data_IF_156435918496
#
_entry.id   IF_156435918496
#
_cell.length_a   1.000
_cell.length_b   1.000
_cell.length_c   1.000
_cell.angle_alpha   90.00
_cell.angle_beta   90.00
_cell.angle_gamma   90.00
#
_symmetry.space_group_name_H-M   'P 1'
#
loop_
_entity.id
_entity.type
_entity.pdbx_description
1 polymer ?
#
# COMPACT_ATOMS: atom_id res chain seq x y z
N UNK A 1 4.92 -28.86 -2.75
CA UNK A 1 4.53 -27.57 -1.68
C UNK A 1 3.91 -26.86 -2.40
N UNK A 2 2.46 -27.02 -1.99
CA UNK A 2 1.47 -26.13 -2.29
C UNK A 2 1.69 -24.70 -1.43
N UNK A 3 2.27 -24.07 -2.16
CA UNK A 3 2.39 -22.69 -1.05
C UNK A 3 1.86 -21.48 -1.89
N UNK A 4 0.92 -21.38 -0.95
CA UNK A 4 -0.29 -20.21 -1.14
C UNK A 4 0.75 -18.62 -1.01
N UNK A 5 1.01 -18.02 -1.90
CA UNK A 5 1.00 -16.76 -2.01
C UNK A 5 0.49 -16.18 -1.49
N UNK A 6 0.94 -15.13 -0.28
CA UNK A 6 0.48 -14.54 0.51
C UNK A 6 1.00 -12.82 0.35
N UNK A 7 0.41 -11.89 -0.08
CA UNK A 7 1.04 -10.59 -0.51
C UNK A 7 0.19 -9.99 0.87
N UNK A 8 0.82 -8.53 0.83
CA UNK A 8 0.60 -7.61 2.36
C UNK A 8 1.39 -6.06 1.73
N UNK A 9 0.80 -5.27 2.05
CA UNK A 9 1.32 -4.01 2.37
C UNK A 9 2.05 -3.96 3.04
N UNK A 10 3.08 -2.87 2.57
CA UNK A 10 4.23 -2.51 4.01
C UNK A 10 4.02 -0.91 3.72
N UNK A 11 4.06 -0.03 4.73
CA UNK A 11 4.74 1.32 4.61
C UNK A 11 6.35 1.84 4.61
N UNK A 12 6.96 2.63 4.67
CA UNK A 12 8.27 2.68 5.32
C UNK A 12 9.16 2.26 6.40
N UNK A 13 9.72 2.05 6.24
CA UNK A 13 10.95 0.76 7.01
C UNK A 13 11.88 0.17 7.23
N UNK A 14 12.37 -0.84 7.32
CA UNK A 14 13.57 -1.84 7.28
C UNK A 14 12.97 -3.03 7.18
N UNK A 15 13.74 -3.88 6.94
CA UNK A 15 13.89 -5.02 7.22
C UNK A 15 15.25 -6.27 7.27
N UNK A 16 15.00 -6.63 8.54
CA UNK A 16 16.72 -7.55 9.21
C UNK A 16 16.11 -9.59 8.80
N UNK A 17 17.59 -9.95 8.17
CA UNK A 17 16.71 -11.33 7.12
C UNK A 17 18.36 -11.75 8.25
N UNK A 18 17.08 -13.00 8.96
CA UNK A 18 18.19 -14.32 9.51
C UNK A 18 18.10 -15.08 8.47
N UNK A 19 19.09 -15.98 8.99
CA UNK A 19 19.17 -17.65 8.53
C UNK A 19 17.99 -18.11 8.21
N UNK A 20 16.45 -18.03 9.09
CA UNK A 20 15.40 -19.08 9.23
C UNK A 20 14.10 -17.39 9.14
N UNK A 21 14.04 -16.32 9.55
CA UNK A 21 13.46 -15.65 9.82
C UNK A 21 13.63 -14.43 9.17
N UNK A 22 13.01 -13.69 8.76
CA UNK A 22 12.71 -12.27 8.17
C UNK A 22 11.94 -11.68 9.26
N UNK A 23 12.34 -10.64 9.65
CA UNK A 23 11.26 -9.42 10.26
C UNK A 23 11.72 -8.21 9.56
N UNK A 24 10.48 -7.67 9.27
CA UNK A 24 9.91 -6.33 8.92
C UNK A 24 9.76 -5.64 9.91
N UNK A 25 10.36 -4.42 10.38
CA UNK A 25 9.62 -3.38 11.28
C UNK A 25 9.66 -2.18 10.13
N UNK A 26 8.33 -1.43 10.49
CA UNK A 26 7.74 -0.47 9.49
C UNK A 26 6.11 0.18 10.26
N UNK A 27 5.59 1.39 9.61
CA UNK A 27 4.82 2.08 10.53
C UNK A 27 3.59 1.53 10.43
N UNK A 28 3.37 0.79 9.18
CA UNK A 28 2.16 -0.07 8.79
C UNK A 28 2.05 -1.45 7.82
N UNK A 29 1.79 -2.21 8.31
CA UNK A 29 1.30 -3.39 7.44
C UNK A 29 0.20 -3.99 7.14
N UNK A 30 -0.41 -4.32 6.10
CA UNK A 30 -2.45 -3.85 6.01
C UNK A 30 -2.06 -5.59 5.24
N UNK A 31 -3.08 -6.43 5.32
CA UNK A 31 -3.74 -7.31 4.56
C UNK A 31 -4.45 -6.61 3.30
N UNK A 32 -4.70 -7.53 2.45
CA UNK A 32 -5.53 -7.01 0.89
C UNK A 32 -6.81 -6.53 1.96
N UNK A 33 -7.42 -7.54 2.03
CA UNK A 33 -8.87 -7.47 2.80
C UNK A 33 -8.98 -6.73 3.85
N UNK A 34 -7.92 -6.27 4.67
CA UNK A 34 -8.30 -5.24 5.54
C UNK A 34 -8.22 -3.94 5.04
N UNK A 35 -7.95 -3.71 3.70
CA UNK A 35 -7.79 -2.24 3.01
C UNK A 35 -8.99 -1.82 2.69
N UNK A 36 -9.54 -0.74 2.98
CA UNK A 36 -10.84 0.13 2.94
C UNK A 36 -10.19 1.25 1.47
N UNK A 37 -10.93 0.72 0.31
CA UNK A 37 -10.43 1.16 -0.68
C UNK A 37 -10.60 2.03 -1.22
N UNK A 38 -12.04 2.92 -1.03
CA UNK A 38 -12.24 3.89 -0.90
C UNK A 38 -11.76 5.24 -0.25
N UNK A 39 -11.55 4.79 1.20
CA UNK A 39 -10.40 5.57 1.77
C UNK A 39 -9.06 5.89 1.04
N UNK A 40 -8.45 4.73 0.64
CA UNK A 40 -6.82 4.60 -0.23
C UNK A 40 -7.30 5.72 -1.37
N UNK A 41 -8.57 5.77 -2.08
CA UNK A 41 -8.71 6.54 -3.31
C UNK A 41 -9.03 7.95 -2.50
N UNK A 42 -9.62 8.37 -1.81
CA UNK A 42 -9.48 9.57 -1.01
C UNK A 42 -8.30 10.16 -0.50
N UNK A 43 -7.43 9.42 -0.03
CA UNK A 43 -5.94 9.66 0.58
C UNK A 43 -5.18 10.31 -0.90
N UNK A 44 -5.54 9.32 -2.32
CA UNK A 44 -4.60 9.27 -2.90
C UNK A 44 -5.06 10.78 -3.70
N UNK A 45 -6.57 11.42 -3.79
CA UNK A 45 -6.63 12.24 -4.16
C UNK A 45 -6.25 13.40 -3.45
N UNK A 46 -6.60 13.84 -2.12
CA UNK A 46 -6.19 14.60 -1.56
C UNK A 46 -4.64 14.95 -1.17
N UNK A 47 -3.74 14.56 -1.25
CA UNK A 47 -2.43 14.24 -1.79
C UNK A 47 -1.28 14.45 -2.77
N UNK A 48 -2.48 14.38 -4.26
CA UNK A 48 -2.33 14.63 -5.42
C UNK A 48 -2.68 16.31 -5.21
N UNK A 49 -3.99 16.40 -4.65
CA UNK A 49 -4.10 18.18 -4.66
C UNK A 49 -3.02 18.69 -3.99
N UNK A 50 -2.88 18.13 -2.81
CA UNK A 50 -1.39 19.15 -2.21
C UNK A 50 -0.11 19.09 -3.15
N UNK A 51 0.30 17.62 -3.53
CA UNK A 51 1.48 17.89 -4.43
C UNK A 51 1.43 18.78 -5.76
N UNK A 52 0.17 18.99 -6.10
CA UNK A 52 -0.08 20.18 -7.00
C UNK A 52 -0.39 22.01 -6.68
N UNK A 53 -0.87 21.81 -5.14
CA UNK A 53 -1.11 23.12 -5.21
C UNK A 53 0.71 23.64 -5.26
N UNK A 54 -0.14 25.46 -5.93
CA UNK A 54 1.08 26.34 -5.55
C UNK A 54 1.49 27.19 -4.58
N UNK A 55 0.57 26.67 -3.64
CA UNK A 55 1.55 27.10 -2.33
C UNK A 55 2.05 26.48 -1.28
N UNK A 56 2.17 24.76 -2.00
CA UNK A 56 3.15 23.82 -1.34
C UNK A 56 4.31 24.15 -1.29
N UNK A 57 4.98 24.01 -0.06
CA UNK A 57 6.94 24.08 0.12
C UNK A 57 7.14 22.70 -0.42
N UNK A 58 8.57 22.86 -0.43
CA UNK A 58 9.28 21.26 -1.64
C UNK A 58 8.71 20.36 -0.08
N UNK A 59 9.43 20.69 1.06
CA UNK A 59 8.86 19.77 2.07
C UNK A 59 7.54 19.16 1.98
N UNK A 60 6.95 20.03 2.05
CA UNK A 60 5.38 19.31 1.68
C UNK A 60 4.90 18.50 0.77
N UNK A 61 5.67 18.85 -0.50
CA UNK A 61 5.52 18.25 -1.70
C UNK A 61 6.03 17.13 -1.64
N UNK A 62 6.83 16.90 -1.21
CA UNK A 62 8.38 15.56 -0.85
C UNK A 62 6.58 14.42 0.37
N UNK A 63 6.33 15.18 1.19
CA UNK A 63 5.10 14.30 2.19
C UNK A 63 4.56 14.03 1.57
N UNK A 64 3.89 15.12 0.31
CA UNK A 64 2.72 14.47 -0.19
C UNK A 64 3.03 13.41 -1.73
N UNK A 65 4.39 13.48 -1.78
CA UNK A 65 4.24 12.38 -2.94
C UNK A 65 4.31 11.27 -1.90
N UNK A 66 4.96 10.87 -0.91
CA UNK A 66 5.64 9.91 -0.29
C UNK A 66 3.55 9.46 -0.03
N UNK A 67 2.87 10.17 0.53
CA UNK A 67 1.40 9.88 0.87
C UNK A 67 0.91 9.16 -0.44
N UNK A 68 1.34 9.82 -1.45
CA UNK A 68 0.53 9.31 -3.00
C UNK A 68 1.30 8.23 -3.24
N UNK A 69 2.10 7.70 -2.69
CA UNK A 69 2.95 6.15 -3.15
C UNK A 69 2.33 5.14 -2.27
N UNK A 70 2.03 5.60 -1.00
CA UNK A 70 1.29 4.73 0.21
C UNK A 70 0.11 4.10 -0.23
N UNK A 71 -0.50 5.18 -0.80
CA UNK A 71 -1.96 5.01 -1.14
C UNK A 71 -2.16 4.69 -2.52
N UNK A 72 -1.43 4.50 -3.56
CA UNK A 72 -1.14 3.54 -4.64
C UNK A 72 -1.24 2.27 -4.35
N UNK A 73 0.13 2.00 -3.22
CA UNK A 73 0.35 0.66 -2.97
C UNK A 73 -0.47 -0.10 -2.00
N UNK A 74 -1.65 0.60 -1.82
CA UNK A 74 -2.84 0.13 -1.28
C UNK A 74 -3.88 -0.36 -2.23
N UNK A 75 -4.12 1.08 -3.28
CA UNK A 75 -5.42 0.64 -4.32
C UNK A 75 -4.88 -0.53 -4.92
N UNK A 76 -3.27 -0.67 -5.59
CA UNK A 76 -3.09 -1.95 -6.13
C UNK A 76 -2.96 -3.14 -5.78
N UNK A 77 -2.70 -3.38 -4.55
CA UNK A 77 -2.51 -4.42 -3.65
C UNK A 77 -4.08 -5.38 -3.39
N UNK A 78 -4.95 -3.82 -3.46
CA UNK A 78 -6.37 -4.42 -3.07
C UNK A 78 -7.26 -4.95 -4.21
N UNK A 79 -7.65 -4.34 -5.36
CA UNK A 79 -7.67 -4.57 -6.57
C UNK A 79 -7.05 -6.03 -7.35
N UNK A 80 -5.70 -6.29 -6.94
CA UNK A 80 -4.88 -7.84 -7.20
C UNK A 80 -5.57 -8.28 -6.80
N UNK A 81 -5.87 -8.43 -5.35
CA UNK A 81 -6.26 -9.39 -4.41
C UNK A 81 -7.75 -9.69 -4.87
N UNK A 82 -8.76 -8.77 -5.41
CA UNK A 82 -10.07 -8.91 -5.29
C UNK A 82 -10.37 -9.55 -6.62
N UNK A 83 -9.67 -9.68 -7.63
CA UNK A 83 -9.47 -10.39 -8.46
C UNK A 83 -9.04 -11.69 -8.28
N UNK A 84 -8.35 -11.96 -7.81
CA UNK A 84 -7.51 -13.54 -8.02
C UNK A 84 -8.65 -14.19 -6.78
N UNK A 85 -9.10 -13.39 -5.89
CA UNK A 85 -10.73 -13.76 -5.08
C UNK A 85 -11.63 -13.90 -5.94
N UNK A 86 -12.02 -13.79 -7.13
CA UNK A 86 -13.29 -13.85 -7.77
C UNK A 86 -13.11 -14.71 -8.63
N UNK A 87 -11.38 -15.07 -9.41
CA UNK A 87 -11.26 -16.29 -10.07
C UNK A 87 -11.58 -17.69 -9.75
N UNK A 88 -10.83 -17.50 -8.23
CA UNK A 88 -11.08 -18.70 -7.16
C UNK A 88 -13.14 -19.03 -6.75
N UNK A 89 -13.96 -17.93 -7.19
CA UNK A 89 -15.38 -18.33 -6.55
C UNK A 89 -16.02 -18.67 -8.22
N UNK A 90 -15.33 -18.63 -9.14
CA UNK A 90 -16.08 -18.94 -10.65
C UNK A 90 -15.16 -20.70 -11.05
N UNK A 91 -15.24 -21.37 -10.17
CA UNK A 91 -14.07 -22.56 -10.16
C UNK A 91 -15.05 -23.53 -9.42
#
# INVERSE_FOLDING_TARGET
MDGETKVFTVSEGFAEIGQHVVVIVCNAAEWPSEIDIERAESALERAKTRFNSVTTTEEQRLYAQHAMERAKARITVAKEWEKSSKNHSEL
#
